data_IF_648665182543
#
_entry.id   IF_648665182543
#
_cell.length_a   1.000
_cell.length_b   1.000
_cell.length_c   1.000
_cell.angle_alpha   90.00
_cell.angle_beta   90.00
_cell.angle_gamma   90.00
#
_symmetry.space_group_name_H-M   'P 1'
#
loop_
_entity.id
_entity.type
_entity.pdbx_description
1 polymer ?
#
# COMPACT_ATOMS: atom_id res chain seq x y z
N UNK A 1 48.59 25.36 30.66
CA UNK A 1 48.06 24.09 30.55
C UNK A 1 46.65 23.79 30.51
N UNK A 2 46.01 24.49 30.62
CA UNK A 2 44.56 23.86 31.50
C UNK A 2 43.33 24.59 30.37
N UNK A 3 43.35 24.93 28.93
CA UNK A 3 42.50 25.51 27.72
C UNK A 3 42.49 24.32 27.26
N UNK A 4 43.59 23.65 26.55
CA UNK A 4 43.54 22.46 25.76
C UNK A 4 42.63 21.19 26.07
N UNK A 5 42.63 20.68 27.39
CA UNK A 5 41.54 19.61 27.63
C UNK A 5 40.03 20.15 27.97
N UNK A 6 39.47 21.16 27.87
CA UNK A 6 38.56 21.73 28.16
C UNK A 6 37.78 21.25 26.41
N UNK A 7 38.64 21.47 25.48
CA UNK A 7 37.95 21.45 23.93
C UNK A 7 37.65 19.73 23.83
N UNK A 8 38.25 18.42 24.75
CA UNK A 8 38.59 17.44 24.26
C UNK A 8 37.01 16.68 24.63
N UNK A 9 36.30 17.15 25.30
CA UNK A 9 35.49 16.63 26.53
C UNK A 9 33.79 16.81 25.52
N UNK A 10 33.82 17.93 25.02
CA UNK A 10 33.12 19.01 24.22
C UNK A 10 32.86 17.96 23.07
N UNK A 11 33.80 17.68 22.01
CA UNK A 11 33.98 16.94 20.64
C UNK A 11 33.57 15.33 21.24
N UNK A 12 33.68 14.91 22.01
CA UNK A 12 32.64 13.10 22.57
C UNK A 12 31.88 13.21 22.51
N UNK A 13 30.63 13.71 22.87
CA UNK A 13 29.63 13.67 23.45
C UNK A 13 28.44 14.29 22.10
N UNK A 14 29.10 14.67 21.26
CA UNK A 14 28.24 15.16 19.63
C UNK A 14 28.51 14.21 19.14
N UNK A 15 29.56 13.00 19.36
CA UNK A 15 29.59 11.66 18.21
C UNK A 15 29.28 10.81 18.77
N UNK A 16 28.71 10.58 19.72
CA UNK A 16 27.74 9.97 20.49
C UNK A 16 26.16 10.09 20.31
N UNK A 17 25.98 11.30 19.93
CA UNK A 17 25.06 11.62 20.12
C UNK A 17 24.08 11.67 18.83
N UNK A 18 24.93 11.97 17.66
CA UNK A 18 24.43 11.09 16.17
C UNK A 18 24.57 9.83 16.06
N UNK A 19 25.66 9.45 16.62
CA UNK A 19 25.82 7.60 16.05
C UNK A 19 24.71 6.60 17.16
N UNK A 20 23.87 7.19 18.26
CA UNK A 20 22.81 7.02 18.82
C UNK A 20 20.90 7.56 18.00
N UNK A 21 21.49 8.54 17.38
CA UNK A 21 20.19 8.97 16.49
C UNK A 21 20.72 7.88 14.54
N UNK A 22 21.61 7.24 15.11
CA UNK A 22 21.75 6.30 13.76
C UNK A 22 21.38 5.40 13.47
N UNK A 23 21.10 4.91 14.74
CA UNK A 23 20.13 3.37 14.74
C UNK A 23 18.61 3.31 14.87
N UNK A 24 18.05 4.41 15.15
CA UNK A 24 16.69 4.44 15.07
C UNK A 24 15.46 4.93 13.69
N UNK A 25 16.60 4.73 12.49
CA UNK A 25 16.18 5.00 11.16
C UNK A 25 16.31 3.76 10.63
N UNK A 26 16.19 2.54 11.14
CA UNK A 26 15.59 0.93 9.85
C UNK A 26 14.42 2.09 9.45
N UNK A 27 14.54 2.59 7.84
CA UNK A 27 13.32 2.54 7.88
C UNK A 27 12.36 2.22 8.18
N UNK A 28 11.23 2.01 8.41
CA UNK A 28 9.82 2.03 8.85
C UNK A 28 9.79 1.54 7.23
N UNK A 29 9.61 0.15 6.79
CA UNK A 29 9.62 -0.25 5.29
C UNK A 29 8.81 0.39 4.81
N UNK A 30 8.79 1.54 4.12
CA UNK A 30 8.01 2.47 3.60
C UNK A 30 6.92 1.67 2.71
N UNK A 31 5.26 1.51 3.20
CA UNK A 31 4.49 0.70 3.07
C UNK A 31 4.17 0.15 1.52
N UNK A 32 4.69 -1.11 1.29
CA UNK A 32 4.53 -2.04 -0.04
C UNK A 32 3.67 -1.58 -0.84
N UNK A 33 3.35 -0.43 -1.46
CA UNK A 33 2.27 -0.51 -2.49
C UNK A 33 2.37 -1.52 -3.57
N UNK A 34 1.26 -2.06 -3.78
CA UNK A 34 0.99 -2.93 -5.13
C UNK A 34 -0.40 -2.79 -5.80
N UNK A 35 -0.33 -2.51 -7.57
CA UNK A 35 -1.38 -2.33 -8.45
C UNK A 35 -2.02 -3.73 -8.65
N UNK A 36 -3.29 -4.10 -8.38
CA UNK A 36 -3.96 -5.11 -9.23
C UNK A 36 -4.58 -4.43 -10.67
N UNK A 37 -4.17 -4.61 -11.15
CA UNK A 37 -4.98 -4.85 -12.59
C UNK A 37 -5.73 -5.69 -13.45
N UNK A 38 -7.30 -4.88 -13.81
CA UNK A 38 -7.47 -6.37 -14.48
C UNK A 38 -8.26 -5.58 -16.09
N UNK A 39 -8.10 -6.96 -16.99
CA UNK A 39 -8.99 -6.48 -18.48
C UNK A 39 -9.73 -7.22 -18.91
N UNK A 40 -10.93 -7.32 -19.25
CA UNK A 40 -11.49 -7.97 -19.54
C UNK A 40 -12.57 -6.89 -20.65
N UNK A 41 -13.67 -8.45 -21.44
CA UNK A 41 -14.17 -7.35 -22.70
C UNK A 41 -15.27 -5.76 -22.83
N UNK A 42 -15.80 -6.26 -21.70
CA UNK A 42 -16.81 -5.05 -20.40
C UNK A 42 -16.24 -4.52 -19.49
N UNK A 43 -15.09 -4.66 -18.92
CA UNK A 43 -14.56 -4.27 -17.42
C UNK A 43 -13.22 -4.07 -17.93
N UNK A 44 -12.59 -2.99 -17.01
CA UNK A 44 -11.28 -2.74 -17.15
C UNK A 44 -11.11 -1.84 -16.33
N UNK A 45 -9.29 -1.95 -15.46
CA UNK A 45 -9.48 -1.34 -14.75
C UNK A 45 -8.13 -1.59 -13.31
N UNK A 46 -8.02 -1.11 -12.60
CA UNK A 46 -6.75 -1.12 -11.61
C UNK A 46 -7.43 -0.38 -10.10
N UNK A 47 -6.70 -1.55 -8.83
CA UNK A 47 -6.75 -0.70 -7.44
C UNK A 47 -5.46 -1.35 -7.34
N UNK A 48 -5.14 0.15 -6.53
CA UNK A 48 -3.89 0.14 -5.89
C UNK A 48 -4.00 0.14 -4.36
N UNK A 49 -3.35 -0.61 -3.42
CA UNK A 49 -3.44 -1.08 -2.29
C UNK A 49 -2.10 -1.08 -1.41
N UNK A 50 -2.07 -0.43 -0.27
CA UNK A 50 -1.06 -0.89 0.72
C UNK A 50 -1.19 -1.92 1.74
N UNK A 51 -0.49 -2.95 1.77
CA UNK A 51 0.05 -4.41 2.34
C UNK A 51 -0.01 -4.27 3.56
N UNK A 52 0.89 -2.96 4.18
CA UNK A 52 0.89 -2.87 5.52
C UNK A 52 -0.59 -2.67 6.47
N UNK A 53 -1.45 -2.20 5.86
CA UNK A 53 -2.82 -2.21 6.40
C UNK A 53 -2.94 -3.36 7.16
N UNK A 54 -3.31 -3.25 8.32
CA UNK A 54 -3.91 -4.24 9.15
C UNK A 54 -5.29 -4.54 9.01
N UNK A 55 -5.62 -6.24 9.54
CA UNK A 55 -7.12 -6.49 8.98
C UNK A 55 -8.21 -5.91 9.95
N UNK A 56 -9.30 -5.65 9.40
CA UNK A 56 -10.08 -5.34 10.66
C UNK A 56 -10.23 -6.51 11.85
N UNK A 57 -10.37 -6.15 12.97
CA UNK A 57 -10.03 -7.15 14.10
C UNK A 57 -11.50 -7.46 14.02
N UNK A 58 -12.65 -7.01 13.73
CA UNK A 58 -13.68 -7.44 14.14
C UNK A 58 -14.18 -8.41 13.09
N UNK A 59 -12.97 -9.15 11.92
CA UNK A 59 -13.18 -10.22 11.46
C UNK A 59 -11.83 -11.49 11.44
N UNK A 60 -11.42 -10.87 12.87
CA UNK A 60 -10.17 -12.20 13.12
C UNK A 60 -10.63 -13.74 13.55
N UNK A 61 -11.99 -13.51 13.69
CA UNK A 61 -12.09 -14.99 14.34
C UNK A 61 -12.95 -15.65 12.65
N UNK A 62 -13.07 -15.31 11.09
CA UNK A 62 -12.97 -15.85 10.31
C UNK A 62 -12.08 -16.43 9.51
N UNK A 63 -11.74 -18.04 9.57
CA UNK A 63 -10.79 -18.62 9.16
C UNK A 63 -10.73 -18.25 7.65
N UNK A 64 -9.36 -17.99 7.23
CA UNK A 64 -9.30 -17.94 5.83
C UNK A 64 -10.08 -16.99 5.21
N UNK A 65 -10.49 -16.24 6.01
CA UNK A 65 -10.78 -14.50 4.99
C UNK A 65 -10.89 -13.39 6.17
N UNK A 66 -10.57 -12.29 5.55
CA UNK A 66 -10.18 -11.20 6.60
C UNK A 66 -10.74 -9.41 5.45
N UNK A 67 -10.79 -8.83 6.30
CA UNK A 67 -11.31 -7.59 5.62
C UNK A 67 -10.79 -6.06 6.19
N UNK A 68 -10.12 -5.41 4.84
CA UNK A 68 -9.30 -4.22 5.26
C UNK A 68 -9.48 -3.01 4.52
N UNK A 69 -10.17 -2.41 5.41
CA UNK A 69 -10.83 -0.80 5.38
C UNK A 69 -9.88 0.00 5.33
N UNK A 70 -9.98 0.61 4.24
CA UNK A 70 -8.97 2.01 3.71
C UNK A 70 -7.55 1.51 3.18
N UNK A 71 -7.63 0.17 2.90
CA UNK A 71 -6.31 -0.41 2.17
C UNK A 71 -5.80 0.09 0.75
N UNK A 72 -7.21 0.25 -0.06
CA UNK A 72 -7.33 1.18 -1.15
C UNK A 72 -6.93 2.48 -1.04
N UNK A 73 -5.78 3.30 -2.06
CA UNK A 73 -5.13 4.27 -2.10
C UNK A 73 -5.85 4.97 -3.32
N UNK A 74 -5.61 4.61 -4.25
CA UNK A 74 -6.20 4.51 -5.68
C UNK A 74 -6.94 3.84 -6.78
N UNK A 75 -8.15 3.84 -7.09
CA UNK A 75 -8.44 2.97 -8.21
C UNK A 75 -8.83 3.48 -9.41
N UNK A 76 -9.48 3.17 -10.17
CA UNK A 76 -10.30 2.95 -11.42
C UNK A 76 -10.77 1.54 -12.23
N UNK A 77 -12.23 1.85 -12.44
CA UNK A 77 -13.03 1.03 -12.86
C UNK A 77 -14.20 1.74 -13.95
N UNK A 78 -13.54 1.11 -15.06
CA UNK A 78 -13.76 1.35 -16.51
C UNK A 78 -15.10 0.13 -17.00
N UNK A 79 -16.23 0.58 -17.09
CA UNK A 79 -17.43 -0.23 -17.59
C UNK A 79 -18.14 0.13 -18.76
N UNK A 80 -17.23 0.69 -19.64
CA UNK A 80 -17.71 1.06 -20.72
C UNK A 80 -18.77 1.90 -20.58
N UNK A 81 -19.88 1.42 -21.26
CA UNK A 81 -21.29 2.18 -21.51
C UNK A 81 -22.21 2.41 -19.94
N UNK A 82 -21.61 1.77 -19.08
CA UNK A 82 -22.32 1.74 -17.72
C UNK A 82 -21.18 2.75 -16.78
N UNK A 83 -20.23 3.51 -17.34
CA UNK A 83 -19.56 4.37 -16.95
C UNK A 83 -18.08 4.17 -16.02
N UNK A 84 -17.79 5.08 -15.53
CA UNK A 84 -16.07 5.05 -14.94
C UNK A 84 -16.29 5.07 -13.51
N UNK A 85 -15.40 4.77 -12.57
CA UNK A 85 -15.49 4.61 -11.02
C UNK A 85 -14.35 4.77 -10.65
N UNK A 86 -13.80 6.17 -10.09
CA UNK A 86 -12.65 6.50 -9.85
C UNK A 86 -12.61 7.53 -8.65
N UNK A 87 -11.33 6.95 -7.76
CA UNK A 87 -11.42 7.77 -6.47
C UNK A 87 -10.28 7.33 -6.13
N UNK A 88 -9.80 7.89 -4.62
CA UNK A 88 -8.63 7.80 -3.67
C UNK A 88 -8.58 7.25 -2.65
N UNK A 89 -7.69 7.24 -1.88
CA UNK A 89 -7.65 6.66 -0.03
C UNK A 89 -8.67 6.54 0.56
N UNK A 90 -8.83 5.30 1.22
CA UNK A 90 -10.56 5.03 2.11
C UNK A 90 -11.77 4.49 1.59
N UNK A 91 -11.77 5.18 0.47
CA UNK A 91 -12.89 4.49 0.02
C UNK A 91 -13.45 3.10 -0.45
N UNK A 92 -12.48 2.78 -0.82
CA UNK A 92 -12.61 0.97 -1.31
C UNK A 92 -12.43 0.02 -0.16
N UNK A 93 -13.04 -0.92 0.51
CA UNK A 93 -12.95 -1.74 1.14
C UNK A 93 -12.52 -3.11 0.52
N UNK A 94 -11.58 -3.94 1.07
CA UNK A 94 -10.48 -5.04 0.06
C UNK A 94 -11.61 -5.98 1.10
N UNK A 95 -11.71 -7.07 0.49
CA UNK A 95 -12.03 -8.40 1.12
C UNK A 95 -11.51 -9.55 0.44
N UNK A 96 -10.88 -10.60 1.32
CA UNK A 96 -10.63 -12.00 1.23
C UNK A 96 -11.67 -12.78 1.51
N UNK A 97 -12.35 -13.67 0.49
CA UNK A 97 -13.72 -14.48 1.08
C UNK A 97 -13.02 -15.95 0.67
N UNK A 98 -13.95 -16.99 1.25
CA UNK A 98 -13.62 -18.18 0.87
C UNK A 98 -15.21 -18.92 0.43
N UNK A 99 -15.93 -19.64 -0.51
CA UNK A 99 -16.69 -20.26 -0.85
C UNK A 99 -16.68 -21.33 0.22
N UNK A 100 -16.32 -21.44 1.28
CA UNK A 100 -16.01 -22.37 2.67
C UNK A 100 -16.86 -21.59 3.56
N UNK A 101 -16.78 -21.05 3.39
CA UNK A 101 -16.78 -20.04 4.66
C UNK A 101 -17.98 -18.63 4.76
N UNK A 102 -17.99 -18.53 3.68
CA UNK A 102 -19.06 -17.62 2.66
C UNK A 102 -20.22 -17.93 1.87
N UNK A 103 -21.40 -18.13 2.64
CA UNK A 103 -22.64 -18.53 1.65
C UNK A 103 -23.36 -17.86 0.79
N UNK A 104 -22.87 -16.37 0.69
CA UNK A 104 -23.34 -15.67 -0.30
C UNK A 104 -22.64 -16.08 -1.73
N UNK A 105 -21.35 -16.47 -1.66
CA UNK A 105 -20.78 -16.77 -2.49
C UNK A 105 -21.69 -17.63 -3.80
N UNK A 106 -22.09 -17.90 -4.27
CA UNK A 106 -22.91 -18.63 -5.55
C UNK A 106 -22.14 -20.13 -5.64
N UNK A 107 -22.94 -21.33 -5.17
CA UNK A 107 -21.97 -22.63 -5.16
C UNK A 107 -22.08 -23.09 -6.14
N UNK A 108 -21.63 -22.43 -7.37
CA UNK A 108 -21.63 -22.66 -8.71
C UNK A 108 -19.71 -22.36 -8.85
N UNK A 109 -19.49 -21.22 -8.23
CA UNK A 109 -17.88 -20.68 -8.03
C UNK A 109 -17.41 -21.20 -6.83
N UNK A 110 -16.97 -22.72 -6.48
CA UNK A 110 -16.06 -23.03 -5.35
C UNK A 110 -14.64 -22.38 -5.52
N UNK A 111 -14.61 -20.96 -4.99
CA UNK A 111 -13.93 -20.08 -5.11
C UNK A 111 -13.05 -19.33 -4.26
N UNK A 112 -11.92 -18.92 -4.44
CA UNK A 112 -10.67 -17.85 -3.63
C UNK A 112 -11.84 -17.11 -4.80
N UNK A 113 -12.39 -15.67 -3.49
CA UNK A 113 -12.84 -14.19 -4.08
C UNK A 113 -12.31 -13.30 -3.53
N UNK A 114 -11.78 -12.31 -4.45
CA UNK A 114 -11.18 -10.75 -4.01
C UNK A 114 -12.38 -10.03 -4.60
N UNK A 115 -12.78 -9.46 -3.74
CA UNK A 115 -14.13 -8.33 -3.25
C UNK A 115 -13.13 -7.02 -3.21
N UNK A 116 -13.52 -5.72 -3.94
CA UNK A 116 -13.77 -4.76 -3.89
C UNK A 116 -14.90 -4.27 -3.95
N UNK A 117 -15.43 -3.54 -2.46
CA UNK A 117 -16.58 -2.81 -2.39
C UNK A 117 -15.81 -1.39 -2.07
N UNK A 118 -16.71 -0.56 -3.54
CA UNK A 118 -16.60 0.61 -3.74
C UNK A 118 -18.06 1.43 -3.37
N UNK A 119 -17.44 2.30 -2.18
CA UNK A 119 -18.99 3.11 -1.55
C UNK A 119 -19.09 4.27 -2.46
N UNK A 120 -20.32 4.71 -2.54
CA UNK A 120 -20.65 5.96 -3.61
C UNK A 120 -19.89 6.91 -3.17
N UNK A 121 -19.60 7.67 -3.90
CA UNK A 121 -19.04 9.16 -4.05
C UNK A 121 -20.74 9.63 -3.66
N UNK A 122 -20.50 11.37 -3.51
CA UNK A 122 -21.84 12.39 -3.32
C UNK A 122 -22.53 12.05 -4.37
N UNK A 123 -22.63 11.71 -5.39
CA UNK A 123 -23.03 11.64 -6.85
C UNK A 123 -23.51 10.73 -6.85
N UNK A 124 -23.38 8.89 -6.92
CA UNK A 124 -23.12 8.15 -7.29
C UNK A 124 -23.65 6.56 -6.44
N UNK A 125 -23.86 5.58 -7.18
CA UNK A 125 -24.34 4.09 -6.43
C UNK A 125 -22.87 3.42 -6.30
N UNK A 126 -22.84 2.47 -4.92
CA UNK A 126 -21.94 2.03 -4.38
C UNK A 126 -21.86 0.53 -5.53
N UNK A 127 -20.44 0.08 -5.85
CA UNK A 127 -20.92 -1.15 -6.44
C UNK A 127 -19.67 -2.13 -5.71
N UNK A 128 -20.19 -3.26 -6.21
CA UNK A 128 -19.29 -4.24 -5.77
C UNK A 128 -18.06 -5.27 -7.10
N UNK A 129 -16.85 -5.28 -7.20
CA UNK A 129 -16.26 -5.99 -7.94
C UNK A 129 -15.74 -7.13 -7.44
N UNK A 130 -16.26 -8.70 -7.66
CA UNK A 130 -15.92 -9.48 -7.18
C UNK A 130 -14.77 -10.15 -8.43
N UNK A 131 -13.66 -10.52 -7.66
CA UNK A 131 -13.22 -11.56 -8.70
C UNK A 131 -13.14 -12.89 -8.15
N UNK A 132 -13.14 -14.03 -8.91
CA UNK A 132 -13.17 -15.54 -8.30
C UNK A 132 -12.17 -16.24 -9.57
N UNK A 133 -11.95 -16.75 -8.82
CA UNK A 133 -10.20 -17.93 -8.83
C UNK A 133 -11.03 -18.97 -8.60
N UNK A 134 -10.51 -19.69 -8.74
CA UNK A 134 -10.21 -21.23 -8.77
C UNK A 134 -10.00 -21.94 -7.31
N UNK A 135 -11.17 -22.45 -6.01
CA UNK A 135 -10.62 -22.80 -5.11
C UNK A 135 -9.18 -22.98 -4.77
N UNK A 136 -8.70 -22.39 -3.81
CA UNK A 136 -7.24 -22.90 -3.49
C UNK A 136 -6.11 -21.47 -3.78
N UNK A 137 -6.55 -21.34 -5.10
CA UNK A 137 -5.50 -20.07 -5.59
C UNK A 137 -4.70 -19.04 -4.96
N UNK A 138 -5.15 -18.60 -3.45
CA UNK A 138 -4.72 -17.85 -2.60
C UNK A 138 -4.57 -18.78 -1.24
N UNK A 139 -4.37 -19.94 -1.56
CA UNK A 139 -3.65 -20.85 -0.31
C UNK A 139 -4.63 -20.59 1.03
N UNK A 140 -4.30 -20.48 1.98
CA UNK A 140 -4.60 -20.39 3.91
C UNK A 140 -4.27 -18.74 3.94
N UNK A 141 -3.08 -18.39 3.11
CA UNK A 141 -3.72 -16.91 3.16
C UNK A 141 -4.25 -15.87 3.45
N UNK A 142 -4.46 -15.42 4.66
CA UNK A 142 -5.61 -14.22 5.02
C UNK A 142 -4.83 -12.60 4.24
N UNK A 143 -3.39 -12.75 4.40
CA UNK A 143 -2.67 -11.25 3.98
C UNK A 143 -3.29 -10.55 2.37
N UNK A 144 -2.80 -9.59 2.32
CA UNK A 144 -3.36 -8.53 0.78
C UNK A 144 -2.41 -9.42 0.31
N UNK A 145 -2.79 -9.57 -1.06
CA UNK A 145 -2.25 -10.65 -2.09
C UNK A 145 -1.34 -9.89 -2.64
N UNK A 146 0.23 -10.65 -3.06
CA UNK A 146 1.20 -9.54 -3.80
C UNK A 146 1.52 -10.47 -4.72
N UNK A 147 0.50 -11.55 -5.18
CA UNK A 147 0.39 -12.33 -6.99
C UNK A 147 -0.98 -13.08 -7.25
N UNK A 148 -1.35 -13.17 -8.18
CA UNK A 148 -2.70 -13.72 -8.68
C UNK A 148 -2.30 -14.68 -10.12
N UNK A 149 -3.01 -15.41 -10.42
CA UNK A 149 -3.43 -16.29 -11.53
C UNK A 149 -3.89 -15.07 -12.46
N UNK A 150 -3.16 -14.69 -13.26
CA UNK A 150 -2.37 -14.08 -14.32
C UNK A 150 -4.04 -14.45 -15.50
N UNK A 151 -4.44 -15.42 -15.20
CA UNK A 151 -5.57 -15.67 -16.12
C UNK A 151 -6.75 -16.90 -15.72
N UNK A 152 -7.75 -16.83 -16.10
CA UNK A 152 -9.05 -17.41 -15.69
C UNK A 152 -9.93 -16.77 -14.29
N UNK A 153 -9.65 -15.95 -13.87
CA UNK A 153 -10.44 -15.31 -12.80
C UNK A 153 -11.80 -14.68 -13.84
N UNK A 154 -12.65 -15.38 -12.78
CA UNK A 154 -14.43 -14.47 -13.60
C UNK A 154 -14.67 -13.19 -12.86
N UNK A 155 -14.99 -11.61 -12.86
CA UNK A 155 -15.01 -11.16 -12.99
C UNK A 155 -16.60 -10.88 -12.71
N UNK A 156 -17.19 -10.56 -11.57
CA UNK A 156 -18.80 -9.86 -11.82
C UNK A 156 -18.62 -8.14 -11.13
N UNK A 157 -19.58 -7.97 -11.42
CA UNK A 157 -20.01 -6.11 -10.96
C UNK A 157 -21.31 -6.13 -10.81
N UNK A 158 -21.63 -5.61 -9.28
CA UNK A 158 -22.60 -5.21 -9.30
C UNK A 158 -23.12 -4.11 -7.97
N UNK A 159 -24.09 -3.57 -8.26
CA UNK A 159 -24.73 -2.21 -7.79
C UNK A 159 -24.43 -2.71 -5.99
N UNK A 160 -24.57 -1.87 -5.30
CA UNK A 160 -24.92 -2.34 -3.77
C UNK A 160 -25.15 -1.21 -2.66
N UNK A 161 -26.54 -1.43 -2.05
CA UNK A 161 -26.77 -0.46 -0.85
C UNK A 161 -26.41 -0.62 0.34
N UNK A 162 -25.96 0.36 0.37
CA UNK A 162 -25.26 0.50 1.75
C UNK A 162 -26.47 0.91 3.03
N UNK A 163 -28.05 0.68 2.52
CA UNK A 163 -28.86 0.72 3.48
C UNK A 163 -28.81 -0.55 4.15
N UNK A 164 -28.94 -0.39 5.37
CA UNK A 164 -29.27 -1.31 6.73
C UNK A 164 -30.07 -2.37 6.36
N UNK A 165 -31.12 -2.02 6.24
CA UNK A 165 -32.98 -2.22 5.88
C UNK A 165 -33.02 -2.91 4.75
N UNK A 166 -31.91 -2.99 3.45
CA UNK A 166 -32.18 -3.89 2.64
C UNK A 166 -31.42 -5.28 2.68
N UNK A 167 -32.53 -6.43 2.25
CA UNK A 167 -32.16 -7.46 2.50
C UNK A 167 -31.70 -8.18 1.59
N UNK A 168 -31.52 -7.85 0.09
CA UNK A 168 -30.96 -8.03 -1.11
C UNK A 168 -29.87 -6.95 -1.30
N UNK A 169 -28.58 -6.29 -0.14
CA UNK A 169 -28.47 -5.36 -0.25
C UNK A 169 -27.08 -5.45 -1.85
N UNK A 170 -26.98 -6.70 -2.03
CA UNK A 170 -26.60 -6.59 -4.01
C UNK A 170 -27.28 -6.97 -4.93
N UNK A 171 -27.31 -6.08 -5.18
CA UNK A 171 -27.74 -6.04 -6.54
C UNK A 171 -27.35 -6.69 -7.91
N UNK A 172 -28.45 -6.57 -8.84
CA UNK A 172 -28.36 -7.82 -10.21
C UNK A 172 -26.79 -7.48 -10.97
N UNK A 173 -26.55 -8.46 -11.19
CA UNK A 173 -25.41 -8.05 -11.75
C UNK A 173 -24.86 -7.10 -13.30
N UNK A 174 -24.28 -6.19 -13.53
CA UNK A 174 -24.64 -4.73 -14.45
C UNK A 174 -22.95 -5.35 -15.51
N UNK A 175 -22.12 -6.49 -14.95
CA UNK A 175 -21.10 -6.86 -15.79
C UNK A 175 -21.10 -8.55 -15.44
N UNK A 176 -20.72 -9.23 -16.10
CA UNK A 176 -20.34 -10.84 -15.77
C UNK A 176 -19.16 -10.85 -17.01
N UNK A 177 -18.38 -11.75 -16.72
CA UNK A 177 -17.00 -11.99 -17.68
C UNK A 177 -15.76 -12.49 -17.67
N UNK A 178 -15.41 -12.63 -18.19
CA UNK A 178 -13.74 -13.78 -18.05
C UNK A 178 -12.60 -12.36 -17.97
N UNK A 179 -11.94 -12.34 -17.05
CA UNK A 179 -10.61 -11.21 -16.54
C UNK A 179 -8.89 -11.80 -16.78
N UNK A 180 -8.47 -10.94 -17.50
CA UNK A 180 -7.04 -10.95 -17.31
C UNK A 180 -6.54 -10.33 -15.86
N UNK A 181 -5.94 -10.76 -15.24
CA UNK A 181 -5.45 -9.75 -14.35
C UNK A 181 -4.15 -10.03 -13.77
N UNK A 182 -3.29 -9.25 -13.05
CA UNK A 182 -1.99 -8.78 -12.77
C UNK A 182 -2.20 -8.04 -11.48
N UNK A 183 -0.90 -8.44 -10.50
CA UNK A 183 -0.63 -7.26 -9.30
C UNK A 183 0.68 -7.27 -9.87
N UNK A 184 1.32 -5.89 -9.81
CA UNK A 184 3.17 -5.56 -9.62
C UNK A 184 2.92 -4.61 -8.51
N UNK A 185 4.34 -4.80 -7.92
CA UNK A 185 4.80 -3.90 -7.15
C UNK A 185 5.39 -2.12 -7.54
N UNK A 186 4.63 -1.26 -6.90
CA UNK A 186 4.59 0.06 -7.55
C UNK A 186 6.29 0.20 -6.69
N UNK A 187 7.17 0.56 -7.45
CA UNK A 187 8.68 0.98 -6.60
C UNK A 187 8.21 2.13 -6.33
N UNK A 188 9.10 2.34 -4.65
CA UNK A 188 9.19 3.84 -4.23
C UNK A 188 9.98 4.56 -4.52
N UNK A 189 9.00 5.66 -4.80
CA UNK A 189 10.04 6.74 -5.47
C UNK A 189 11.66 7.63 -4.83
N UNK A 190 12.28 6.99 -5.83
CA UNK A 190 13.68 6.99 -5.25
C UNK A 190 14.32 8.57 -4.42
N UNK A 191 13.67 9.17 -5.06
CA UNK A 191 13.37 11.11 -3.90
C UNK A 191 13.88 10.31 -2.40
N UNK A 192 13.31 9.69 -2.08
CA UNK A 192 13.32 9.22 -0.56
C UNK A 192 15.06 8.99 0.01
N UNK A 193 15.47 8.41 -0.95
CA UNK A 193 17.25 7.73 -0.59
C UNK A 193 17.78 9.27 -1.20
N UNK A 194 17.67 9.79 -2.10
CA UNK A 194 18.52 10.48 -3.17
C UNK A 194 18.85 12.00 -1.93
N UNK A 195 17.22 12.11 -0.98
CA UNK A 195 17.67 13.20 0.00
C UNK A 195 18.35 13.29 1.00
N UNK A 196 18.56 11.86 1.57
CA UNK A 196 19.33 11.26 2.65
C UNK A 196 20.99 11.35 2.09
N UNK A 197 21.32 10.71 0.72
CA UNK A 197 22.78 11.04 0.19
C UNK A 197 23.15 12.47 0.04
N UNK A 198 22.53 13.24 -0.48
CA UNK A 198 22.50 14.62 -0.81
C UNK A 198 22.65 15.43 0.41
N UNK A 199 21.93 14.99 2.14
CA UNK A 199 22.33 15.40 3.19
C UNK A 199 23.78 14.78 4.00
N UNK A 200 24.21 13.88 3.31
CA UNK A 200 25.16 13.26 4.04
C UNK A 200 26.48 13.81 3.48
N UNK A 201 26.51 14.03 1.91
CA UNK A 201 27.46 15.01 1.00
C UNK A 201 27.24 16.10 1.52
N UNK A 202 26.57 16.90 1.85
CA UNK A 202 26.38 18.10 2.52
C UNK A 202 27.24 18.39 3.80
N UNK A 203 26.80 17.42 4.62
CA UNK A 203 27.74 17.55 5.68
C UNK A 203 28.74 16.96 5.88
N UNK A 204 29.51 16.43 4.78
CA UNK A 204 30.65 16.19 4.72
C UNK A 204 32.13 17.47 3.73
N UNK A 205 30.89 17.87 3.08
CA UNK A 205 31.77 18.95 2.21
C UNK A 205 31.80 20.23 3.00
N UNK A 206 30.62 20.39 4.21
CA UNK A 206 30.69 21.45 5.34
C UNK A 206 32.04 21.09 6.33
N UNK A 207 31.92 19.77 6.44
CA UNK A 207 33.34 19.30 7.74
C UNK A 207 35.04 19.85 7.09
N UNK A 208 34.91 19.69 5.47
CA UNK A 208 36.20 19.77 5.05
C UNK A 208 36.54 21.39 5.48
N UNK A 209 35.58 21.97 4.22
CA UNK A 209 35.85 23.27 4.32
C UNK A 209 36.06 23.62 6.00
N UNK A 210 35.18 23.53 6.70
CA UNK A 210 36.10 23.69 8.23
C UNK A 210 37.62 23.41 8.67
N UNK A 211 37.65 21.89 8.05
CA UNK A 211 39.49 21.47 8.39
C UNK A 211 40.31 22.79 7.86
N UNK A 212 39.74 22.95 6.57
CA UNK A 212 40.93 23.75 5.70
C UNK A 212 41.11 25.46 6.15
N UNK A 213 40.34 26.00 6.47
CA UNK A 213 40.20 27.42 6.78
C UNK A 213 41.29 27.00 8.73
N UNK A 214 40.80 26.06 9.18
CA UNK A 214 41.74 25.88 10.61
C UNK A 214 43.12 25.96 10.10
N UNK A 215 43.50 25.23 8.85
CA UNK A 215 44.78 25.33 8.68
C UNK A 215 45.44 26.63 8.53
N UNK A 216 45.28 27.61 7.76
CA UNK A 216 44.88 28.42 7.06
C UNK A 216 45.12 29.35 8.84
N UNK A 217 44.26 30.02 9.78
CA UNK A 217 44.59 30.32 10.78
C UNK A 217 45.60 30.46 11.83
N UNK A 218 46.20 29.06 11.40
CA UNK A 218 47.76 28.57 12.40
C UNK A 218 48.91 28.85 11.53
N UNK A 219 48.89 29.61 10.28
CA UNK A 219 49.68 29.91 9.73
C UNK A 219 50.38 31.74 9.93
N UNK A 220 49.62 32.24 10.01
CA UNK A 220 49.53 34.04 10.38
C UNK A 220 49.68 34.54 11.60
N UNK A 221 49.97 33.45 12.69
CA UNK A 221 50.50 33.63 13.94
C UNK A 221 52.13 33.50 14.24
N UNK A 222 52.96 33.29 13.37
CA UNK A 222 54.31 32.87 13.79
C UNK A 222 55.23 33.97 12.33
N UNK A 223 55.28 35.18 13.16
CA UNK A 223 56.51 36.27 12.92
C UNK A 223 56.28 37.36 13.99
#
# INVERSE_FOLDING_TARGET
MTLLKKLSMAAVTTATAFLALGTFVTDAAQAALFKYSFSSEGANGYFVYDTDTAPNPQYAETPNSDVYNGAVVDYKVDLGDYGVYEGNTGDAIVYLLRSEVNPDIPPEYDSDVFEFLIPSSEAGQSIIVDFYYEKGAFGESTELLTSVPSSGALIDVKPFSTDATDRDARGESVYQGNATTRIEKIPEPTSSVALLGAGALFILRRRQRQKTQLKMTTQTCSN
#
